data_IF_551118873827
#
_entry.id   IF_551118873827
#
_cell.length_a   1.000
_cell.length_b   1.000
_cell.length_c   1.000
_cell.angle_alpha   90.00
_cell.angle_beta   90.00
_cell.angle_gamma   90.00
#
_symmetry.space_group_name_H-M   'P 1'
#
loop_
_entity.id
_entity.type
_entity.pdbx_description
1 polymer ?
#
# COMPACT_ATOMS: atom_id res chain seq x y z
N UNK A 1 -14.05 -6.20 -35.78
CA UNK A 1 -14.69 -4.99 -35.91
C UNK A 1 -14.65 -4.76 -34.22
N UNK A 2 -15.41 -5.49 -33.26
CA UNK A 2 -15.49 -5.28 -31.91
C UNK A 2 -14.60 -5.12 -31.07
N UNK A 3 -12.95 -6.42 -31.14
CA UNK A 3 -11.70 -6.08 -30.67
C UNK A 3 -11.40 -4.90 -31.06
N UNK A 4 -11.26 -4.11 -31.95
CA UNK A 4 -10.75 -2.64 -32.21
C UNK A 4 -11.56 -1.71 -31.74
N UNK A 5 -12.71 -1.74 -31.74
CA UNK A 5 -13.63 -0.72 -31.05
C UNK A 5 -13.33 -0.74 -29.37
N UNK A 6 -13.16 -2.25 -28.88
CA UNK A 6 -12.77 -1.93 -27.25
C UNK A 6 -11.37 -1.29 -27.26
N UNK A 7 -10.59 -1.93 -28.26
CA UNK A 7 -9.43 -1.27 -27.78
C UNK A 7 -9.36 0.18 -28.31
N UNK A 8 -9.82 0.72 -29.14
CA UNK A 8 -10.14 2.01 -29.41
C UNK A 8 -10.87 3.07 -28.17
N UNK A 9 -11.98 2.18 -27.57
CA UNK A 9 -12.35 2.66 -26.09
C UNK A 9 -11.67 2.64 -24.70
N UNK A 10 -10.63 1.64 -24.73
CA UNK A 10 -9.58 1.64 -23.68
C UNK A 10 -8.34 2.71 -23.85
N UNK A 11 -7.95 3.03 -25.35
CA UNK A 11 -6.52 3.72 -25.21
C UNK A 11 -7.31 5.09 -25.20
N UNK A 12 -8.74 5.70 -25.86
CA UNK A 12 -9.29 6.69 -25.20
C UNK A 12 -9.63 7.22 -23.88
N UNK A 13 -10.12 6.03 -23.33
CA UNK A 13 -10.12 6.24 -21.23
C UNK A 13 -8.99 6.20 -20.88
N UNK A 14 -7.16 5.80 -21.14
CA UNK A 14 -6.03 5.93 -20.78
C UNK A 14 -5.73 7.60 -21.09
N UNK A 15 -6.13 7.93 -22.57
CA UNK A 15 -5.44 8.95 -22.60
C UNK A 15 -6.13 10.50 -21.88
N UNK A 16 -7.31 10.56 -21.91
CA UNK A 16 -8.37 11.32 -21.35
C UNK A 16 -9.12 11.30 -19.80
N UNK A 17 -8.80 10.00 -19.34
CA UNK A 17 -9.15 10.02 -18.16
C UNK A 17 -8.68 8.86 -17.52
N UNK A 18 -6.80 9.09 -17.22
CA UNK A 18 -6.27 8.14 -16.89
C UNK A 18 -5.98 7.68 -15.55
N UNK A 19 -6.15 8.13 -14.14
CA UNK A 19 -6.39 8.19 -13.39
C UNK A 19 -7.33 7.15 -13.09
N UNK A 20 -9.19 7.26 -13.60
CA UNK A 20 -9.88 6.38 -13.93
C UNK A 20 -9.79 5.00 -14.35
N UNK A 21 -8.45 5.27 -15.84
CA UNK A 21 -8.74 3.91 -16.32
C UNK A 21 -7.56 3.39 -15.52
N UNK A 22 -6.71 3.60 -14.51
CA UNK A 22 -5.47 2.68 -14.12
C UNK A 22 -6.22 2.30 -12.89
N UNK A 23 -7.25 3.14 -11.88
CA UNK A 23 -7.62 2.44 -11.15
C UNK A 23 -8.58 1.84 -11.35
N UNK A 24 -9.18 1.16 -12.39
CA UNK A 24 -10.18 0.09 -13.02
C UNK A 24 -9.62 -0.87 -13.28
N UNK A 25 -7.98 -0.90 -14.04
CA UNK A 25 -7.49 -1.50 -14.09
C UNK A 25 -6.65 -2.12 -13.65
N UNK A 26 -6.01 -1.94 -12.49
CA UNK A 26 -5.72 -2.19 -11.24
C UNK A 26 -6.81 -3.00 -9.93
N UNK A 27 -8.14 -2.29 -10.32
CA UNK A 27 -9.27 -3.02 -9.14
C UNK A 27 -9.65 -4.11 -10.13
N UNK A 28 -9.06 -4.58 -11.50
CA UNK A 28 -9.58 -6.06 -12.53
C UNK A 28 -8.73 -6.70 -12.19
N UNK A 29 -7.00 -6.35 -11.84
CA UNK A 29 -5.71 -7.29 -11.28
C UNK A 29 -5.20 -7.33 -10.16
N UNK A 30 -6.48 -6.87 -9.37
CA UNK A 30 -6.00 -6.37 -7.66
C UNK A 30 -5.15 -8.00 -6.91
N UNK A 31 -5.69 -9.14 -7.67
CA UNK A 31 -4.27 -10.44 -7.00
C UNK A 31 -3.14 -10.34 -7.76
N UNK A 32 -3.42 -9.76 -9.11
CA UNK A 32 -1.85 -10.14 -10.00
C UNK A 32 -0.50 -8.66 -9.70
N UNK A 33 0.11 -9.15 -8.47
CA UNK A 33 1.19 -8.52 -7.99
C UNK A 33 1.96 -7.62 -8.95
N UNK A 34 2.27 -8.25 -10.04
CA UNK A 34 3.47 -8.35 -10.97
C UNK A 34 2.48 -7.23 -11.99
N UNK A 35 1.73 -7.21 -12.88
CA UNK A 35 0.15 -6.04 -13.11
C UNK A 35 0.57 -4.47 -12.33
N UNK A 36 -0.10 -5.09 -11.10
CA UNK A 36 0.30 -4.07 -10.33
C UNK A 36 1.25 -3.07 -10.12
N UNK A 37 2.52 -3.95 -9.99
CA UNK A 37 3.51 -3.12 -10.20
C UNK A 37 4.20 -2.33 -11.51
N UNK A 38 3.50 -3.02 -12.52
CA UNK A 38 3.47 -2.35 -14.05
C UNK A 38 2.57 -1.12 -14.45
N UNK A 39 1.51 -1.30 -13.83
CA UNK A 39 0.69 0.12 -13.68
C UNK A 39 1.47 0.88 -12.88
N UNK A 40 1.70 0.88 -11.77
CA UNK A 40 2.47 1.66 -10.87
C UNK A 40 3.70 2.50 -11.93
N UNK A 41 4.57 1.76 -12.16
CA UNK A 41 5.87 2.20 -12.92
C UNK A 41 4.85 3.14 -14.18
N UNK A 42 4.17 2.88 -14.69
CA UNK A 42 3.29 3.05 -16.07
C UNK A 42 2.68 4.69 -15.72
N UNK A 43 1.86 4.63 -14.23
CA UNK A 43 1.63 6.07 -13.67
C UNK A 43 2.80 7.05 -13.67
N UNK A 44 3.81 6.74 -12.86
CA UNK A 44 4.87 7.03 -12.73
C UNK A 44 5.50 7.83 -13.62
N UNK A 45 5.70 7.29 -14.95
CA UNK A 45 5.80 7.69 -16.13
C UNK A 45 5.06 8.62 -16.89
N UNK A 46 4.16 8.48 -16.44
CA UNK A 46 3.08 9.51 -17.06
C UNK A 46 2.69 10.89 -15.96
N UNK A 47 3.20 10.74 -14.80
CA UNK A 47 3.16 11.69 -13.94
C UNK A 47 2.17 11.75 -13.00
N UNK A 48 1.34 10.72 -13.18
CA UNK A 48 -0.45 10.13 -12.32
C UNK A 48 0.25 9.66 -11.01
N UNK A 49 -0.12 10.63 -9.96
CA UNK A 49 -0.11 10.14 -8.56
C UNK A 49 -0.84 9.20 -8.03
N UNK A 50 0.19 7.97 -7.57
CA UNK A 50 0.00 6.80 -6.90
C UNK A 50 -0.12 7.24 -5.22
N UNK A 51 -1.35 7.67 -4.65
CA UNK A 51 -1.09 7.87 -2.98
C UNK A 51 -0.94 6.47 -2.47
N UNK A 52 -0.43 6.24 -1.17
CA UNK A 52 -0.29 5.24 -0.51
C UNK A 52 -1.79 4.53 0.67
N UNK A 53 -1.36 3.07 0.49
CA UNK A 53 -2.80 3.11 1.36
C UNK A 53 -2.97 3.56 2.55
N UNK A 54 -4.03 3.65 2.81
CA UNK A 54 -4.28 4.91 4.18
C UNK A 54 -5.79 3.98 4.34
N UNK A 55 -5.77 3.88 6.28
CA UNK A 55 -7.09 3.41 6.84
C UNK A 55 -8.20 4.16 6.27
N UNK A 56 -7.72 5.40 6.92
CA UNK A 56 -8.77 6.32 6.62
C UNK A 56 -9.49 6.89 5.17
N UNK A 57 -8.43 6.52 4.42
CA UNK A 57 -8.81 7.07 2.72
C UNK A 57 -9.25 5.57 1.81
N UNK A 58 -8.64 5.14 2.00
CA UNK A 58 -8.64 3.92 0.63
C UNK A 58 -9.57 3.10 1.11
N UNK A 59 -10.20 2.69 -0.02
CA UNK A 59 -11.10 1.86 0.08
C UNK A 59 -10.60 -0.02 -0.29
N UNK A 60 -11.60 -0.67 0.24
CA UNK A 60 -10.52 -2.61 -0.09
C UNK A 60 -10.21 -2.39 -1.56
N UNK A 61 -10.81 -1.90 -2.50
CA UNK A 61 -10.49 -1.79 -3.43
C UNK A 61 -9.80 -0.63 -4.52
N UNK A 62 -9.15 0.10 -5.50
CA UNK A 62 -8.91 0.87 -6.24
C UNK A 62 -9.99 2.01 -6.22
N UNK A 63 -9.57 3.60 -6.39
CA UNK A 63 -9.97 4.41 -6.60
C UNK A 63 -9.81 5.67 -6.63
N UNK A 64 -9.74 6.61 -7.40
CA UNK A 64 -9.57 7.87 -7.74
C UNK A 64 -10.15 8.89 -6.06
N UNK A 65 -9.43 10.01 -6.21
CA UNK A 65 -9.67 10.93 -5.14
C UNK A 65 -9.23 12.77 -6.15
N UNK A 66 -9.42 12.96 -5.57
CA UNK A 66 -8.99 14.73 -5.49
C UNK A 66 -7.64 15.08 -4.72
N UNK A 67 -6.72 15.59 -5.57
CA UNK A 67 -5.38 15.72 -4.59
C UNK A 67 -4.95 17.16 -5.43
N UNK A 68 -3.79 17.57 -4.42
CA UNK A 68 -3.88 18.93 -4.55
C UNK A 68 -3.20 19.31 -6.19
N UNK A 69 -2.47 18.80 -7.04
CA UNK A 69 -2.11 18.27 -8.59
C UNK A 69 -3.23 18.11 -9.17
N UNK A 70 -4.37 17.75 -9.21
CA UNK A 70 -5.22 16.83 -9.53
C UNK A 70 -5.65 15.79 -9.11
N UNK A 71 -6.88 14.77 -9.94
CA UNK A 71 -6.98 13.47 -9.50
C UNK A 71 -5.42 12.83 -9.48
N UNK A 72 -5.88 11.54 -8.30
CA UNK A 72 -4.97 10.78 -7.93
C UNK A 72 -5.77 9.33 -7.54
N UNK A 73 -4.77 8.18 -7.87
CA UNK A 73 -5.34 6.88 -7.99
C UNK A 73 -4.97 6.61 -6.36
N UNK A 74 -5.78 6.43 -5.68
CA UNK A 74 -5.42 5.77 -3.97
C UNK A 74 -5.60 3.94 -4.25
N UNK A 75 -4.32 3.60 -3.51
CA UNK A 75 -3.70 2.48 -3.50
C UNK A 75 -4.79 1.34 -2.37
N UNK A 76 -5.46 0.51 -3.14
CA UNK A 76 -6.37 -0.39 -2.25
C UNK A 76 -5.90 -1.33 -0.81
N UNK A 77 -6.46 -1.17 -0.04
CA UNK A 77 -6.14 -2.06 1.02
C UNK A 77 -6.15 -3.39 0.57
N UNK A 78 -7.22 -4.07 -0.02
CA UNK A 78 -7.00 -5.51 -0.41
C UNK A 78 -6.08 -5.70 -1.62
N UNK A 79 -5.64 -5.01 -2.04
CA UNK A 79 -4.25 -5.70 -2.83
C UNK A 79 -3.12 -5.42 -2.19
N UNK A 80 -2.90 -5.37 -0.90
CA UNK A 80 -1.68 -5.42 -0.22
C UNK A 80 -1.93 -7.27 0.04
N UNK A 81 -0.41 -7.87 0.25
CA UNK A 81 -0.36 -8.98 0.24
C UNK A 81 -0.61 -9.79 1.26
N UNK A 82 -1.64 -10.96 1.22
CA UNK A 82 -1.97 -11.74 2.28
C UNK A 82 -2.79 -10.76 3.33
N UNK A 83 -3.73 -9.75 2.63
CA UNK A 83 -4.67 -8.72 3.17
C UNK A 83 -6.00 -9.32 1.97
N UNK A 84 -6.85 -9.44 3.36
CA UNK A 84 -7.94 -9.95 2.33
C UNK A 84 -8.99 -8.86 2.16
N UNK A 85 -9.46 -8.66 0.70
CA UNK A 85 -10.28 -7.82 0.10
C UNK A 85 -11.95 -8.22 1.33
N UNK A 86 -12.28 -8.97 1.16
CA UNK A 86 -13.28 -9.01 1.98
C UNK A 86 -13.13 -8.53 3.52
N UNK A 87 -12.12 -8.51 4.49
CA UNK A 87 -12.09 -7.61 5.84
C UNK A 87 -11.63 -6.04 5.34
N UNK A 88 -11.33 -6.07 4.40
CA UNK A 88 -10.96 -4.58 4.49
C UNK A 88 -12.23 -3.59 3.74
N UNK A 89 -13.15 -4.22 3.21
CA UNK A 89 -14.49 -3.99 3.09
C UNK A 89 -15.15 -3.80 4.03
N UNK A 90 -15.05 -4.77 5.20
CA UNK A 90 -15.66 -4.47 6.57
C UNK A 90 -15.34 -3.10 7.18
N UNK A 91 -13.95 -3.26 7.58
CA UNK A 91 -13.55 -2.35 7.41
C UNK A 91 -13.71 -0.57 7.58
N UNK A 92 -13.77 -0.83 5.85
CA UNK A 92 -14.22 0.73 5.46
C UNK A 92 -16.03 0.78 5.57
N UNK A 93 -16.77 -0.67 5.53
CA UNK A 93 -18.22 -0.23 5.90
C UNK A 93 -17.83 0.51 7.76
N UNK A 94 -17.39 -0.19 8.69
CA UNK A 94 -17.46 0.57 9.67
C UNK A 94 -17.03 1.81 9.97
N UNK A 95 -15.32 2.07 9.07
CA UNK A 95 -15.57 3.35 8.75
C UNK A 95 -16.43 4.64 8.21
N UNK A 96 -17.35 3.84 7.32
CA UNK A 96 -18.22 4.97 6.90
C UNK A 96 -19.00 5.25 7.64
N UNK A 97 -19.59 3.95 8.76
CA UNK A 97 -20.52 4.01 9.83
C UNK A 97 -20.08 5.21 10.57
N UNK A 98 -19.02 4.62 11.54
CA UNK A 98 -18.73 5.71 12.63
C UNK A 98 -17.86 6.87 12.36
N UNK A 99 -17.67 6.94 11.16
CA UNK A 99 -16.07 7.80 11.15
C UNK A 99 -14.65 7.21 10.95
N UNK A 100 -13.86 8.14 10.64
CA UNK A 100 -12.42 7.91 10.44
C UNK A 100 -11.82 7.51 12.11
N UNK A 101 -10.79 6.64 11.73
CA UNK A 101 -10.04 6.03 12.93
C UNK A 101 -9.33 7.44 13.54
N UNK A 102 -9.14 7.69 14.38
CA UNK A 102 -8.37 9.02 15.19
C UNK A 102 -7.57 8.29 16.34
N UNK A 103 -7.36 6.96 16.92
CA UNK A 103 -6.21 6.29 17.31
C UNK A 103 -5.98 4.83 16.83
N UNK A 104 -5.45 4.26 17.10
CA UNK A 104 -5.05 2.88 17.18
C UNK A 104 -5.48 1.89 18.19
N UNK A 105 -6.15 2.37 19.33
CA UNK A 105 -7.09 1.83 20.42
C UNK A 105 -8.45 2.17 19.83
N UNK A 106 -8.76 3.35 19.49
CA UNK A 106 -10.10 3.00 18.38
C UNK A 106 -10.55 2.30 17.49
N UNK A 107 -9.37 1.83 16.64
CA UNK A 107 -9.34 1.06 15.86
C UNK A 107 -9.31 -0.43 16.23
N UNK A 108 -8.34 -0.30 17.37
CA UNK A 108 -8.67 -2.16 17.55
C UNK A 108 -10.49 -2.31 18.40
N UNK A 109 -10.87 -1.53 18.58
CA UNK A 109 -11.92 -1.26 19.94
C UNK A 109 -13.24 -1.70 18.50
N UNK A 110 -12.66 -0.99 17.39
CA UNK A 110 -14.13 -1.11 16.06
C UNK A 110 -13.57 -2.10 15.27
N UNK A 111 -12.52 -2.94 15.09
CA UNK A 111 -12.37 -3.58 13.63
C UNK A 111 -12.90 -5.29 14.80
N UNK A 112 -13.10 -5.95 13.75
CA UNK A 112 -13.56 -7.44 14.83
C UNK A 112 -12.52 -7.98 14.49
N UNK A 113 -11.97 -8.47 15.30
CA UNK A 113 -10.76 -9.62 15.33
C UNK A 113 -10.68 -10.97 14.36
N UNK A 114 -11.57 -11.26 14.33
CA UNK A 114 -12.03 -12.41 13.49
C UNK A 114 -12.00 -12.28 11.83
N UNK A 115 -11.71 -10.93 11.45
CA UNK A 115 -11.49 -10.28 10.43
C UNK A 115 -10.46 -10.27 9.91
N UNK A 116 -9.48 -9.99 10.95
CA UNK A 116 -8.26 -9.40 10.52
C UNK A 116 -6.97 -10.46 11.57
N UNK A 117 -6.16 -10.84 10.98
CA UNK A 117 -5.06 -11.64 11.86
C UNK A 117 -3.46 -11.08 11.76
N UNK A 118 -2.54 -10.88 13.06
CA UNK A 118 -1.63 -10.14 12.98
C UNK A 118 -0.57 -10.11 11.88
N UNK A 119 -0.66 -10.97 11.03
CA UNK A 119 0.00 -10.67 9.16
C UNK A 119 -0.33 -9.65 8.45
N UNK A 120 -1.91 -9.65 8.32
CA UNK A 120 -2.50 -8.35 8.42
C UNK A 120 -2.02 -7.34 8.76
N UNK A 121 -1.80 -7.15 10.06
CA UNK A 121 -1.71 -5.74 10.64
C UNK A 121 -0.54 -5.00 10.51
N UNK A 122 0.39 -6.24 10.16
CA UNK A 122 1.70 -6.43 10.25
C UNK A 122 2.35 -5.44 8.51
N UNK A 123 1.59 -6.20 7.71
CA UNK A 123 1.64 -5.74 6.42
C UNK A 123 0.94 -4.65 6.05
N UNK A 124 -0.21 -4.44 6.66
CA UNK A 124 -0.71 -2.63 6.72
C UNK A 124 0.03 -1.85 7.19
N UNK A 125 0.90 -2.22 8.21
CA UNK A 125 1.65 -1.05 9.10
C UNK A 125 3.17 -1.00 8.23
N UNK A 126 3.52 -2.24 7.54
CA UNK A 126 4.44 -1.85 6.95
C UNK A 126 4.40 -0.85 5.35
N UNK A 127 2.97 -1.27 4.84
CA UNK A 127 2.85 -0.33 3.29
C UNK A 127 2.74 0.87 3.95
N UNK A 128 2.14 1.17 5.46
CA UNK A 128 2.00 2.67 5.52
C UNK A 128 0.70 3.02 6.10
N UNK A 129 -0.39 1.96 5.67
CA UNK A 129 -1.67 2.20 6.10
C UNK A 129 -2.01 3.24 7.09
N UNK A 130 -1.15 2.89 8.40
CA UNK A 130 -1.61 3.45 9.96
C UNK A 130 -1.25 4.97 9.70
N UNK A 131 -0.50 5.83 8.99
CA UNK A 131 0.84 6.46 8.96
C UNK A 131 -0.20 7.74 9.41
N UNK A 132 -1.38 8.58 9.04
CA UNK A 132 -2.15 8.91 9.17
C UNK A 132 -3.02 8.67 10.44
N UNK A 133 -2.71 7.50 11.31
CA UNK A 133 -3.47 7.27 12.81
C UNK A 133 -1.88 7.36 13.31
N UNK A 134 -1.02 6.67 13.15
CA UNK A 134 0.63 7.01 13.78
C UNK A 134 1.72 6.64 13.27
N UNK A 135 2.37 7.68 13.20
CA UNK A 135 3.72 7.76 11.84
C UNK A 135 4.74 6.59 12.17
N UNK A 136 4.57 5.75 13.46
CA UNK A 136 5.87 4.88 13.92
C UNK A 136 5.37 4.00 13.62
N UNK A 137 5.56 3.32 11.84
CA UNK A 137 5.48 2.21 11.27
C UNK A 137 5.91 0.80 11.99
N UNK A 138 7.20 0.88 12.24
CA UNK A 138 8.18 -0.07 13.29
C UNK A 138 7.53 -0.38 14.19
N UNK A 139 6.75 0.37 15.56
CA UNK A 139 6.32 0.33 16.56
C UNK A 139 5.09 -0.21 16.22
N UNK A 140 4.45 0.37 15.53
CA UNK A 140 3.07 0.08 15.12
C UNK A 140 2.49 -1.70 14.38
N UNK A 141 3.77 -2.19 13.92
CA UNK A 141 3.64 -3.22 13.48
C UNK A 141 4.33 -4.02 14.36
N UNK A 142 5.12 -4.05 15.40
CA UNK A 142 5.71 -4.57 16.46
C UNK A 142 4.54 -4.86 17.43
N UNK A 143 3.53 -4.12 17.83
CA UNK A 143 2.51 -3.49 17.99
C UNK A 143 1.29 -4.45 17.51
N UNK A 144 1.51 -5.71 16.27
CA UNK A 144 0.31 -5.96 15.84
C UNK A 144 -0.58 -7.35 16.80
N UNK A 145 0.13 -7.69 17.59
CA UNK A 145 -0.51 -9.11 18.80
C UNK A 145 -1.28 -7.87 19.76
N UNK A 146 -0.68 -6.82 20.39
CA UNK A 146 -1.33 -6.01 21.30
C UNK A 146 -2.56 -5.23 20.76
N UNK A 147 -2.39 -5.00 19.31
CA UNK A 147 -3.61 -4.06 18.78
C UNK A 147 -4.96 -5.81 18.47
N UNK A 148 -4.49 -7.31 18.32
CA UNK A 148 -5.59 -7.79 18.09
C UNK A 148 -5.89 -8.27 19.54
N UNK A 149 -4.86 -7.97 20.72
CA UNK A 149 -5.38 -8.54 22.14
C UNK A 149 -6.24 -7.77 22.25
N UNK A 150 -6.62 -6.58 22.11
CA UNK A 150 -7.29 -5.52 22.73
C UNK A 150 -8.69 -5.38 21.59
N UNK A 151 -8.56 -6.00 20.67
CA UNK A 151 -9.61 -5.93 19.81
C UNK A 151 -10.36 -7.28 20.33
N UNK A 152 -10.17 -8.30 20.24
CA UNK A 152 -10.45 -9.77 20.76
C UNK A 152 -11.20 -9.25 22.31
N UNK A 153 -10.71 -8.90 23.41
CA UNK A 153 -10.83 -8.16 24.50
C UNK A 153 -12.34 -7.38 24.17
N UNK A 154 -11.97 -6.74 23.41
CA UNK A 154 -13.28 -5.85 23.57
C UNK A 154 -14.74 -6.70 22.73
N UNK A 155 -14.31 -7.47 21.84
CA UNK A 155 -14.89 -8.09 21.28
C UNK A 155 -16.06 -9.05 21.88
N UNK A 156 -14.97 -9.76 22.64
CA UNK A 156 -15.52 -10.16 23.85
C UNK A 156 -16.38 -9.94 24.93
N UNK A 157 -15.92 -9.01 25.26
CA UNK A 157 -17.24 -8.14 26.24
C UNK A 157 -18.13 -7.58 26.21
N UNK A 158 -18.36 -7.36 24.61
CA UNK A 158 -19.48 -6.60 23.78
C UNK A 158 -20.57 -8.24 23.53
N UNK A 159 -20.05 -9.48 23.18
CA UNK A 159 -20.38 -10.25 22.99
C UNK A 159 -21.58 -11.16 24.31
N UNK A 160 -20.04 -11.01 25.50
CA UNK A 160 -21.26 -11.26 26.59
C UNK A 160 -22.32 -10.88 27.79
N UNK A 161 -22.45 -9.46 27.22
CA UNK A 161 -23.05 -8.75 27.77
C UNK A 161 -22.63 -8.09 28.79
N UNK A 162 -21.40 -8.47 29.04
CA UNK A 162 -21.22 -7.63 30.89
C UNK A 162 -20.09 -6.30 30.29
N UNK A 163 -21.38 -5.58 29.32
CA UNK A 163 -20.73 -4.01 29.98
C UNK A 163 -21.69 -3.18 31.45
N UNK A 164 -20.32 -3.84 32.24
CA UNK A 164 -20.39 -4.08 33.81
C UNK A 164 -21.43 -3.43 34.26
N UNK A 165 -21.72 -4.31 35.38
CA UNK A 165 -22.73 -3.51 36.33
C UNK A 165 -21.88 -2.49 36.98
N UNK A 166 -20.67 -1.98 36.59
CA UNK A 166 -19.70 -0.81 36.75
C UNK A 166 -19.61 0.43 36.07
N UNK A 167 -20.69 0.00 34.56
CA UNK A 167 -20.34 1.48 33.93
C UNK A 167 -19.20 1.13 32.23
N UNK A 168 -19.78 2.01 31.55
CA UNK A 168 -18.28 2.13 30.14
C UNK A 168 -17.04 2.64 30.74
N UNK A 169 -16.97 2.79 32.18
CA UNK A 169 -15.77 3.54 32.30
C UNK A 169 -14.32 2.25 32.25
N UNK A 170 -14.68 1.30 32.37
CA UNK A 170 -13.71 0.09 31.89
C UNK A 170 -13.42 -0.52 30.76
N UNK A 171 -14.48 -0.57 30.28
CA UNK A 171 -14.44 -0.47 28.52
C UNK A 171 -12.96 0.11 27.86
N UNK A 172 -12.75 1.32 28.81
CA UNK A 172 -11.72 2.34 28.30
C UNK A 172 -10.59 2.16 28.65
N UNK A 173 -10.12 1.88 29.60
CA UNK A 173 -8.98 1.10 30.21
C UNK A 173 -7.67 0.16 29.56
N UNK A 174 -7.52 -0.38 28.87
CA UNK A 174 -7.24 -1.17 27.82
C UNK A 174 -6.39 -0.47 26.22
N UNK A 175 -5.13 0.59 26.94
CA UNK A 175 -4.63 1.20 25.89
C UNK A 175 -3.89 -0.05 24.96
N UNK A 176 -3.74 0.21 23.88
CA UNK A 176 -2.84 -0.28 23.07
C UNK A 176 -1.31 0.31 22.92
N UNK A 177 -0.41 -0.64 23.85
CA UNK A 177 0.94 0.21 24.26
C UNK A 177 1.88 -0.30 22.91
N UNK A 178 2.20 0.78 22.38
CA UNK A 178 3.79 0.35 21.35
C UNK A 178 4.68 -0.10 22.10
N UNK A 179 5.16 -1.40 21.65
CA UNK A 179 6.26 -1.78 22.31
C UNK A 179 7.54 -0.83 21.46
N UNK A 180 8.56 -0.48 22.49
CA UNK A 180 9.83 0.15 22.46
C UNK A 180 10.41 -0.60 20.74
N UNK A 181 10.39 0.12 20.00
CA UNK A 181 11.17 -0.65 19.02
C UNK A 181 11.71 0.11 18.06
N UNK A 182 12.88 0.25 18.00
CA UNK A 182 14.08 0.88 16.71
C UNK A 182 13.37 1.74 15.36
N UNK A 183 13.05 2.40 15.47
CA UNK A 183 12.63 3.32 14.32
C UNK A 183 13.22 2.58 12.94
N UNK A 184 12.56 1.95 12.04
CA UNK A 184 13.22 1.62 10.69
C UNK A 184 13.97 2.23 10.51
N UNK A 185 15.14 1.76 9.51
CA UNK A 185 16.19 2.33 8.42
C UNK A 185 15.33 2.94 7.61
N UNK A 186 15.66 3.79 6.28
CA UNK A 186 14.90 3.93 4.84
C UNK A 186 15.16 2.37 4.75
N UNK A 187 16.36 1.50 4.35
CA UNK A 187 16.42 0.28 3.67
C UNK A 187 15.24 -0.76 4.33
N UNK A 188 15.55 -0.66 5.59
CA UNK A 188 14.20 -1.44 6.31
C UNK A 188 12.99 -1.66 6.18
N UNK A 189 12.86 -0.25 5.93
CA UNK A 189 11.04 0.48 5.51
C UNK A 189 11.01 -0.14 4.09
N UNK A 190 12.15 0.16 3.34
CA UNK A 190 11.50 -0.06 1.85
C UNK A 190 11.53 -1.36 1.55
N UNK A 191 12.26 -2.35 2.22
CA UNK A 191 12.33 -3.81 2.35
C UNK A 191 10.25 -3.97 2.26
N UNK A 192 9.97 -3.67 4.15
CA UNK A 192 8.89 -3.70 4.49
C UNK A 192 7.87 -3.50 3.65
N UNK A 193 8.07 -2.17 2.61
CA UNK A 193 7.05 -2.53 1.98
C UNK A 193 6.95 -2.93 0.63
N UNK A 194 8.53 -3.56 0.09
CA UNK A 194 8.45 -4.34 -1.03
C UNK A 194 7.91 -5.59 -0.45
N UNK A 195 7.53 -6.00 0.74
CA UNK A 195 7.34 -7.44 1.29
C UNK A 195 5.47 -7.63 1.03
N UNK A 196 5.12 -5.95 1.28
CA UNK A 196 3.54 -5.44 1.79
C UNK A 196 2.89 -5.28 0.26
N UNK A 197 3.81 -4.82 -0.70
CA UNK A 197 2.93 -4.71 -2.14
C UNK A 197 3.69 -5.57 -2.69
N UNK A 198 4.64 -6.17 -2.94
CA UNK A 198 5.54 -7.35 -3.44
C UNK A 198 6.40 -6.54 -4.49
N UNK A 199 6.59 -4.82 -4.77
CA UNK A 199 6.81 -4.37 -5.79
C UNK A 199 7.80 -3.02 -4.64
N UNK A 200 8.47 -2.04 -4.81
CA UNK A 200 9.23 -0.89 -4.36
C UNK A 200 7.85 0.26 -4.99
N UNK A 201 7.11 0.30 -3.68
CA UNK A 201 6.25 1.53 -3.88
C UNK A 201 6.87 2.89 -4.09
N UNK A 202 7.08 3.54 -2.42
CA UNK A 202 7.69 4.75 -2.22
C UNK A 202 9.10 5.21 -3.08
N UNK A 203 10.04 4.65 -3.17
CA UNK A 203 11.29 4.05 -3.41
C UNK A 203 12.16 2.84 -3.79
N UNK A 204 12.92 2.91 -4.85
CA UNK A 204 13.92 1.95 -5.56
C UNK A 204 15.25 2.19 -4.39
N UNK A 205 16.06 0.92 -4.05
CA UNK A 205 16.91 1.18 -3.20
C UNK A 205 18.09 1.92 -4.24
N UNK A 206 17.99 1.26 -5.25
CA UNK A 206 18.96 2.25 -6.20
C UNK A 206 18.33 4.00 -6.42
N UNK A 207 17.71 4.94 -6.74
CA UNK A 207 17.64 6.28 -6.17
C UNK A 207 18.33 6.39 -5.05
N UNK A 208 18.69 6.37 -4.18
CA UNK A 208 19.91 6.82 -3.45
C UNK A 208 21.38 6.95 -4.26
N UNK A 209 21.51 5.95 -4.81
CA UNK A 209 22.87 5.86 -5.75
C UNK A 209 22.94 6.39 -7.00
N UNK A 210 21.55 7.02 -7.50
CA UNK A 210 21.31 7.64 -8.58
C UNK A 210 22.73 8.62 -9.52
N UNK A 211 23.52 9.48 -7.96
CA UNK A 211 24.29 10.56 -8.78
C UNK A 211 25.29 9.15 -8.76
N UNK A 212 25.51 8.41 -8.05
CA UNK A 212 27.10 7.66 -8.68
C UNK A 212 26.87 6.64 -10.09
N UNK A 213 25.83 6.21 -9.77
CA UNK A 213 25.44 5.72 -11.61
C UNK A 213 25.31 6.71 -12.27
N UNK A 214 24.86 7.99 -12.41
CA UNK A 214 25.46 9.53 -13.37
C UNK A 214 26.87 9.38 -13.39
N UNK A 215 27.61 9.56 -12.29
CA UNK A 215 29.01 10.21 -12.41
C UNK A 215 30.10 8.64 -12.89
N UNK A 216 29.23 7.39 -12.89
CA UNK A 216 29.96 6.36 -13.68
C UNK A 216 29.59 6.06 -14.81
N UNK A 217 28.50 7.09 -15.63
CA UNK A 217 28.18 6.63 -17.18
C UNK A 217 27.38 5.61 -17.00
N UNK A 218 26.57 5.30 -16.03
CA UNK A 218 25.65 4.39 -16.29
C UNK A 218 24.09 4.53 -16.86
N UNK A 219 24.08 3.67 -17.77
CA UNK A 219 22.82 3.77 -19.02
C UNK A 219 21.53 3.21 -18.06
N UNK A 220 20.10 3.64 -18.49
CA UNK A 220 18.84 2.82 -18.17
C UNK A 220 18.95 1.96 -19.41
N UNK A 221 18.18 0.50 -18.85
CA UNK A 221 18.43 -0.67 -20.00
C UNK A 221 17.09 -0.35 -21.31
N UNK A 222 16.45 0.42 -20.82
CA UNK A 222 15.55 0.77 -21.75
C UNK A 222 16.51 1.52 -22.95
N UNK A 223 17.34 2.66 -22.48
CA UNK A 223 18.14 3.35 -23.88
C UNK A 223 19.14 2.51 -24.52
N UNK A 224 19.41 1.10 -24.01
CA UNK A 224 20.12 -0.12 -24.49
C UNK A 224 19.29 -0.14 -26.23
N UNK A 225 18.05 0.02 -25.78
CA UNK A 225 17.76 -0.18 -27.23
C UNK A 225 17.90 0.40 -28.41
N UNK A 226 17.65 1.54 -28.01
CA UNK A 226 18.06 2.79 -28.82
C UNK A 226 19.29 2.98 -29.62
N UNK A 227 20.12 2.10 -28.90
CA UNK A 227 21.77 1.85 -29.25
C UNK A 227 21.67 1.00 -31.06
N UNK A 228 22.10 1.55 -32.19
CA UNK A 228 22.46 0.93 -33.26
C UNK A 228 24.04 0.71 -33.55
N UNK A 229 23.79 -0.98 -33.16
CA UNK A 229 25.21 -1.57 -33.47
C UNK A 229 25.22 -2.61 -34.59
N UNK A 230 26.34 -1.68 -35.45
CA UNK A 230 26.60 -2.41 -36.97
C UNK A 230 26.85 -4.09 -36.93
N UNK A 231 26.47 -4.99 -37.71
CA UNK A 231 26.12 -6.41 -37.58
C UNK A 231 27.88 -7.12 -37.41
N UNK A 232 27.54 -7.22 -36.40
CA UNK A 232 29.41 -8.37 -35.79
C UNK A 232 30.06 -7.33 -35.39
N UNK A 233 29.07 -6.06 -34.72
CA UNK A 233 30.19 -5.12 -33.86
C UNK A 233 29.33 -5.24 -32.49
N UNK A 234 30.41 -4.82 -31.14
CA UNK A 234 30.01 -4.75 -29.54
C UNK A 234 30.60 -3.87 -29.23
N UNK A 235 29.36 -3.61 -28.42
CA UNK A 235 29.33 -2.24 -27.51
C UNK A 235 29.61 -2.56 -25.64
N UNK A 236 30.14 -1.79 -25.28
CA UNK A 236 30.17 -1.84 -24.15
C UNK A 236 28.96 -0.72 -23.00
N UNK A 237 28.13 -1.62 -22.26
CA UNK A 237 27.61 -0.73 -21.51
C UNK A 237 27.75 -0.73 -20.35
N UNK A 238 27.83 0.47 -19.13
CA UNK A 238 27.67 0.53 -17.69
C UNK A 238 25.97 0.05 -17.08
N UNK A 239 25.78 -0.60 -16.40
CA UNK A 239 24.81 -0.42 -15.91
C UNK A 239 24.58 -0.42 -14.39
N UNK A 240 23.59 0.32 -13.61
CA UNK A 240 23.78 0.13 -12.57
C UNK A 240 22.60 -0.82 -11.88
N UNK A 241 22.81 -1.67 -11.23
CA UNK A 241 21.47 -2.43 -10.75
C UNK A 241 21.81 -3.17 -9.50
N UNK A 242 20.59 -3.57 -9.05
CA UNK A 242 20.27 -3.92 -7.27
C UNK A 242 20.55 -5.60 -7.57
N UNK A 243 21.45 -6.56 -7.40
CA UNK A 243 21.55 -7.98 -6.71
C UNK A 243 20.76 -8.34 -5.87
N UNK A 244 20.00 -9.31 -6.26
CA UNK A 244 18.68 -10.39 -5.60
C UNK A 244 19.12 -11.26 -5.63
N UNK A 245 19.39 -12.28 -4.54
CA UNK A 245 19.54 -13.36 -4.25
C UNK A 245 18.24 -14.29 -4.36
#
# INVERSE_FOLDING_TARGET
AAYALLAYQTAWLKAHHPEAFFAASMAYDIHQTDKLAIFHDDMRRLGIACLPPCMNASQADFSVEDHADGAAVRYALGALKGVGERAMELVCEERAKEGPFRSLDELARRVDPRLVNKRQLETLAAAGAFDAIHPDRAGVHAAAETILAVASRTHDQRATGQGGLFGEAEVNDVAVQLPQAAAWTIIERTNAEREAFGFYFSAHPLDRYAHLAKVHGARSIVSLADISIPDGARTGATLAALVED
#
